data_IF_063693364959
#
_entry.id   IF_063693364959
#
_cell.length_a   1.000
_cell.length_b   1.000
_cell.length_c   1.000
_cell.angle_alpha   90.00
_cell.angle_beta   90.00
_cell.angle_gamma   90.00
#
_symmetry.space_group_name_H-M   'P 1'
#
loop_
_entity.id
_entity.type
_entity.pdbx_description
1 polymer ?
#
# COMPACT_ATOMS: atom_id res chain seq x y z
N UNK A 1 -28.47 15.71 -1.78
CA UNK A 1 -28.01 14.52 -2.18
C UNK A 1 -26.57 14.60 -2.32
N UNK A 2 -25.61 14.55 -1.37
CA UNK A 2 -24.07 14.47 -1.30
C UNK A 2 -22.90 13.65 -0.24
N UNK A 3 -23.91 12.25 0.37
CA UNK A 3 -23.17 12.07 1.35
C UNK A 3 -21.89 10.40 0.80
N UNK A 4 -22.48 10.25 -0.67
CA UNK A 4 -21.62 9.07 -1.11
C UNK A 4 -20.29 9.26 -1.39
N UNK A 5 -19.88 10.64 -2.05
CA UNK A 5 -18.49 10.99 -2.43
C UNK A 5 -17.39 11.17 -0.87
N UNK A 6 -18.07 11.43 0.29
CA UNK A 6 -17.57 11.61 1.08
C UNK A 6 -16.90 10.41 1.84
N UNK A 7 -17.78 9.29 1.64
CA UNK A 7 -17.82 7.82 2.46
C UNK A 7 -16.60 6.89 1.28
N UNK A 8 -16.48 7.12 0.11
CA UNK A 8 -15.62 6.50 -0.39
C UNK A 8 -14.35 6.97 -0.25
N UNK A 9 -14.51 8.21 -0.22
CA UNK A 9 -13.37 8.88 -0.06
C UNK A 9 -12.55 8.55 1.28
N UNK A 10 -13.55 8.47 2.71
CA UNK A 10 -12.96 7.97 3.91
C UNK A 10 -12.07 6.67 3.99
N UNK A 11 -13.65 5.73 2.89
CA UNK A 11 -13.21 4.26 3.04
C UNK A 11 -12.03 3.57 2.37
N UNK A 12 -11.69 4.56 1.05
CA UNK A 12 -10.45 4.14 -0.20
C UNK A 12 -9.47 4.71 0.92
N UNK A 13 -9.30 6.06 1.76
CA UNK A 13 -8.01 6.32 2.09
C UNK A 13 -7.80 5.25 3.59
N UNK A 14 -8.42 4.83 4.13
CA UNK A 14 -8.50 3.82 5.44
C UNK A 14 -7.92 2.36 4.87
N UNK A 15 -8.69 1.84 3.11
CA UNK A 15 -8.45 0.69 2.81
C UNK A 15 -6.74 0.88 2.22
N UNK A 16 -6.52 1.80 1.63
CA UNK A 16 -5.29 2.35 1.15
C UNK A 16 -4.19 1.71 1.92
N UNK A 17 -4.64 2.34 3.12
CA UNK A 17 -3.45 2.93 4.33
C UNK A 17 -3.17 1.10 5.11
N UNK A 18 -4.29 0.81 5.04
CA UNK A 18 -4.20 -1.15 5.97
C UNK A 18 -3.68 -1.62 4.86
N UNK A 19 -3.26 -1.58 3.55
CA UNK A 19 -2.84 -2.47 2.07
C UNK A 19 -1.48 -1.76 2.48
N UNK A 20 -1.05 -0.82 2.51
CA UNK A 20 0.07 -0.49 2.68
C UNK A 20 1.08 -0.91 3.70
N UNK A 21 0.57 -0.50 5.14
CA UNK A 21 0.86 -1.66 6.20
C UNK A 21 1.18 -3.01 6.18
N UNK A 22 -0.04 -3.71 5.47
CA UNK A 22 0.59 -4.95 5.40
C UNK A 22 1.37 -5.80 4.59
N UNK A 23 1.52 -4.80 3.37
CA UNK A 23 2.74 -4.76 2.17
C UNK A 23 4.10 -4.65 3.19
N UNK A 24 4.31 -3.79 3.74
CA UNK A 24 5.41 -3.42 4.52
C UNK A 24 5.48 -4.68 5.49
N UNK A 25 4.79 -4.92 5.80
CA UNK A 25 4.88 -6.63 6.85
C UNK A 25 5.14 -7.30 5.98
N UNK A 26 4.54 -8.02 5.01
CA UNK A 26 4.74 -9.01 5.00
C UNK A 26 6.02 -8.89 3.94
N UNK A 27 6.50 -8.48 3.44
CA UNK A 27 7.96 -7.87 2.98
C UNK A 27 8.98 -7.30 3.98
N UNK A 28 9.00 -7.09 5.15
CA UNK A 28 9.68 -7.38 6.13
C UNK A 28 10.38 -5.58 5.56
N UNK A 29 9.36 -4.71 5.89
CA UNK A 29 9.83 -3.64 5.14
C UNK A 29 10.20 -2.97 6.53
N UNK A 30 10.85 -2.81 7.63
CA UNK A 30 11.40 -2.61 8.46
C UNK A 30 12.54 -1.56 8.36
N UNK A 31 13.30 -0.83 9.32
CA UNK A 31 14.49 0.09 9.42
C UNK A 31 15.56 -0.72 9.40
N UNK A 32 15.81 -1.81 9.65
CA UNK A 32 17.10 -2.30 9.31
C UNK A 32 17.61 -2.57 7.87
N UNK A 33 18.62 -2.87 7.31
CA UNK A 33 19.25 -2.64 6.12
C UNK A 33 18.93 -4.22 5.32
N UNK A 34 17.81 -4.22 4.61
CA UNK A 34 17.61 -5.51 3.76
C UNK A 34 18.54 -5.96 3.01
N UNK A 35 18.64 -7.61 3.49
CA UNK A 35 19.29 -8.18 2.26
C UNK A 35 19.40 -8.07 0.54
N UNK A 36 20.08 -8.24 -0.15
CA UNK A 36 19.79 -7.68 -1.28
C UNK A 36 18.52 -7.96 -2.01
N UNK A 37 17.91 -9.28 -1.68
CA UNK A 37 17.02 -10.04 -2.14
C UNK A 37 16.05 -8.83 -1.64
N UNK A 38 15.04 -8.76 -0.46
CA UNK A 38 14.38 -7.80 0.06
C UNK A 38 14.71 -6.63 -0.56
N UNK A 39 15.71 -5.67 -0.39
CA UNK A 39 15.74 -4.63 -1.66
C UNK A 39 15.71 -4.60 -2.83
N UNK A 40 15.92 -5.40 -3.11
CA UNK A 40 15.32 -5.78 -4.86
C UNK A 40 13.78 -5.53 -4.75
N UNK A 41 12.99 -6.43 -3.91
CA UNK A 41 11.44 -6.31 -3.41
C UNK A 41 11.07 -5.01 -2.83
N UNK A 42 11.71 -3.91 -2.58
CA UNK A 42 12.14 -3.02 -1.85
C UNK A 42 12.02 -1.83 -3.20
N UNK A 43 12.61 -1.88 -3.72
CA UNK A 43 12.92 -1.37 -4.74
C UNK A 43 11.92 -1.44 -5.96
N UNK A 44 11.23 -2.63 -6.31
CA UNK A 44 9.92 -2.77 -7.14
C UNK A 44 8.57 -2.12 -6.63
N UNK A 45 9.00 -1.98 -5.41
CA UNK A 45 7.88 -1.76 -4.54
C UNK A 45 7.71 0.21 -4.40
N UNK A 46 9.13 0.60 -4.87
CA UNK A 46 9.35 2.30 -4.99
C UNK A 46 9.37 2.48 -3.76
N UNK A 47 9.78 1.50 -2.34
CA UNK A 47 10.25 2.20 -0.99
C UNK A 47 11.98 2.48 -1.18
N UNK A 48 12.77 1.89 -1.94
CA UNK A 48 13.71 2.25 -1.81
C UNK A 48 14.39 2.93 -3.40
N UNK A 49 16.10 3.60 -3.71
CA UNK A 49 16.24 3.99 -4.81
C UNK A 49 17.25 2.34 -5.31
N UNK A 50 17.96 3.09 -6.44
CA UNK A 50 18.83 1.99 -6.85
C UNK A 50 20.13 1.77 -6.11
N UNK A 51 20.59 2.31 -5.02
CA UNK A 51 21.46 2.38 -4.32
C UNK A 51 20.86 1.66 -2.99
N UNK A 52 19.76 1.28 -3.01
CA UNK A 52 18.40 0.71 -2.11
C UNK A 52 18.81 1.62 -0.79
N UNK A 53 18.48 3.09 -1.23
CA UNK A 53 18.31 3.96 0.27
C UNK A 53 16.93 4.12 0.09
N UNK A 54 16.16 4.47 1.40
CA UNK A 54 15.06 4.83 1.60
C UNK A 54 14.17 6.08 0.92
N UNK A 55 13.28 5.95 -0.12
CA UNK A 55 13.40 7.08 -0.90
C UNK A 55 11.34 7.26 -0.42
N UNK A 56 10.98 8.80 -0.53
CA UNK A 56 9.41 9.04 -0.42
C UNK A 56 9.05 9.34 -1.88
N UNK A 57 8.42 8.43 -2.17
CA UNK A 57 7.83 8.30 -3.92
C UNK A 57 6.75 8.40 -3.70
N UNK A 58 5.93 8.83 -4.45
CA UNK A 58 4.44 8.17 -4.44
C UNK A 58 3.88 7.35 -5.00
N UNK A 59 3.55 6.34 -4.32
CA UNK A 59 3.27 4.20 -3.84
C UNK A 59 2.03 4.63 -5.17
N UNK A 60 2.54 2.97 -6.18
CA UNK A 60 1.83 3.01 -7.24
C UNK A 60 -0.04 3.49 -6.85
N UNK A 61 -1.00 3.56 -8.24
CA UNK A 61 -2.30 3.90 -7.35
C UNK A 61 -3.31 2.98 -7.00
N UNK A 62 -2.60 1.79 -6.27
CA UNK A 62 -3.69 0.66 -5.66
C UNK A 62 -4.83 0.53 -6.30
N UNK A 63 -5.04 0.55 -7.16
CA UNK A 63 -6.31 0.39 -7.86
C UNK A 63 -7.09 -0.98 -7.50
N UNK A 64 -5.80 -1.90 -7.43
CA UNK A 64 -6.54 -4.09 -7.79
C UNK A 64 -6.52 -3.77 -6.20
N UNK A 65 -6.18 -3.33 -5.82
CA UNK A 65 -6.32 -3.94 -3.82
C UNK A 65 -7.53 -3.46 -3.21
N UNK A 66 -7.66 -1.77 -3.50
CA UNK A 66 -8.64 -1.27 -3.03
C UNK A 66 -10.04 -1.79 -3.74
N UNK A 67 -10.48 -2.04 -4.91
CA UNK A 67 -11.38 -2.66 -5.92
C UNK A 67 -11.48 -3.85 -5.15
N UNK A 68 -10.79 -4.88 -4.22
CA UNK A 68 -10.52 -5.77 -3.68
C UNK A 68 -11.50 -5.63 -2.46
N UNK A 69 -11.16 -4.82 -1.96
CA UNK A 69 -11.21 -4.83 -0.48
C UNK A 69 -12.55 -4.38 -0.42
N UNK A 70 -12.68 -2.75 -1.17
CA UNK A 70 -14.71 -2.72 -1.60
C UNK A 70 -15.62 -3.69 -2.00
N UNK A 71 -15.16 -4.55 -2.83
CA UNK A 71 -16.04 -5.56 -2.98
C UNK A 71 -15.98 -6.49 -1.74
N UNK A 72 -15.06 -6.88 -0.96
CA UNK A 72 -15.29 -7.59 0.03
C UNK A 72 -16.19 -6.99 1.36
N UNK A 73 -15.84 -5.80 1.35
CA UNK A 73 -17.19 -4.88 2.09
C UNK A 73 -18.81 -4.93 1.71
N UNK A 74 -18.85 -4.23 0.86
CA UNK A 74 -20.00 -4.47 -0.11
C UNK A 74 -20.92 -6.21 -0.13
N UNK A 75 -19.94 -7.46 0.13
CA UNK A 75 -20.25 -8.35 0.16
C UNK A 75 -20.92 -9.10 2.07
N UNK A 76 -20.17 -7.88 2.72
CA UNK A 76 -20.71 -8.12 3.96
C UNK A 76 -19.04 -8.01 4.83
N UNK A 77 -18.06 -8.26 4.81
CA UNK A 77 -16.64 -8.47 5.12
C UNK A 77 -16.20 -9.99 4.86
#
# INVERSE_FOLDING_TARGET
>A
MQPTTDTFTTLSKTMIAAVETEMRSVLEAGDAPPDLFQGMMHYHMGWVDADLHPVRVRSGKRIRPLLCLLCCHAAGG
#
